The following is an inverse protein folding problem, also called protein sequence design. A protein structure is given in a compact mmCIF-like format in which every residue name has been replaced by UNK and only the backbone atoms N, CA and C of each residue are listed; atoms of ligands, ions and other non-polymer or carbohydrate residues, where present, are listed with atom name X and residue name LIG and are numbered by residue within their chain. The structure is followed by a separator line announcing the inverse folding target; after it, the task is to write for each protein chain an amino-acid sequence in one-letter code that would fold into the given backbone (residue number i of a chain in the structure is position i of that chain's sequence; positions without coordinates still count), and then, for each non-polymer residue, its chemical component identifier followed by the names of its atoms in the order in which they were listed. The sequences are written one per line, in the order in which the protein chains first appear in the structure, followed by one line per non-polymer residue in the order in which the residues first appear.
data_IF_397301828651
#
_entry.id   IF_397301828651
#
_cell.length_a   1.000
_cell.length_b   1.000
_cell.length_c   1.000
_cell.angle_alpha   90.00
_cell.angle_beta   90.00
_cell.angle_gamma   90.00
#
_symmetry.space_group_name_H-M   'P 1'
#
loop_
_entity.id
_entity.type
_entity.pdbx_description
1 polymer ?
#
# COMPACT_ATOMS: atom_id res chain seq x y z
N UNK A 1 -21.47 -53.68 36.49
CA UNK A 1 -19.99 -53.32 35.56
C UNK A 1 -20.22 -52.22 34.75
N UNK A 2 -19.68 -51.40 35.25
CA UNK A 2 -19.61 -50.15 35.20
C UNK A 2 -18.87 -49.48 34.14
N UNK A 3 -19.37 -49.00 32.90
CA UNK A 3 -18.26 -49.02 31.78
C UNK A 3 -17.79 -47.09 31.83
N UNK A 4 -16.56 -46.99 31.98
CA UNK A 4 -15.84 -45.48 31.94
C UNK A 4 -16.02 -45.17 30.24
N UNK A 5 -16.64 -43.92 29.69
CA UNK A 5 -16.51 -43.32 28.70
C UNK A 5 -14.92 -42.17 28.69
N UNK A 6 -14.22 -42.50 27.95
CA UNK A 6 -13.06 -41.53 27.96
C UNK A 6 -13.41 -40.55 26.64
N UNK A 7 -13.63 -39.34 27.55
CA UNK A 7 -13.53 -38.23 26.27
C UNK A 7 -12.23 -37.62 25.90
N UNK A 8 -12.41 -38.23 24.21
CA UNK A 8 -11.17 -37.27 23.65
C UNK A 8 -11.47 -35.40 23.26
N UNK A 9 -10.15 -35.20 24.25
CA UNK A 9 -10.33 -33.79 24.18
C UNK A 9 -9.56 -33.32 22.48
N UNK A 10 -10.83 -32.76 21.66
CA UNK A 10 -9.91 -32.54 20.28
C UNK A 10 -9.16 -31.04 20.82
N UNK A 11 -7.94 -31.23 20.29
CA UNK A 11 -7.13 -30.00 20.16
C UNK A 11 -7.42 -29.48 19.39
N UNK A 12 -7.89 -28.28 19.26
CA UNK A 12 -8.04 -26.70 18.18
C UNK A 12 -6.86 -26.37 17.69
N UNK A 13 -5.14 -26.84 16.70
CA UNK A 13 -4.39 -26.12 16.82
C UNK A 13 -4.93 -24.31 16.20
N UNK A 14 -4.78 -23.30 16.11
CA UNK A 14 -4.52 -21.78 15.08
C UNK A 14 -3.94 -22.34 14.56
N UNK A 15 -4.37 -22.41 13.19
CA UNK A 15 -3.57 -21.94 11.72
C UNK A 15 -3.71 -20.56 11.82
N UNK A 16 -2.32 -20.25 12.32
CA UNK A 16 -1.40 -19.00 11.54
C UNK A 16 -1.42 -18.68 9.82
N UNK A 17 -2.74 -18.01 9.47
CA UNK A 17 -2.38 -17.76 7.88
C UNK A 17 -1.13 -16.51 7.69
N UNK A 18 -0.25 -16.69 7.39
CA UNK A 18 0.66 -16.16 7.05
C UNK A 18 0.56 -15.56 5.65
N UNK A 19 0.50 -14.37 6.16
CA UNK A 19 -0.19 -13.11 4.74
C UNK A 19 1.20 -13.28 3.81
N UNK A 20 0.99 -13.88 2.35
CA UNK A 20 1.58 -14.54 1.40
C UNK A 20 1.93 -12.95 0.95
N UNK A 21 3.26 -11.96 1.23
CA UNK A 21 3.54 -11.11 0.30
C UNK A 21 3.48 -11.49 -1.57
N UNK A 22 2.64 -11.10 -2.48
CA UNK A 22 3.15 -11.31 -3.55
C UNK A 22 4.20 -10.69 -3.95
N UNK A 23 5.04 -11.46 -5.20
CA UNK A 23 6.42 -11.44 -5.13
C UNK A 23 6.51 -10.13 -6.13
N UNK A 24 6.46 -8.88 -6.06
CA UNK A 24 7.03 -8.15 -7.24
C UNK A 24 8.05 -8.56 -8.41
N UNK A 25 7.66 -8.13 -9.67
CA UNK A 25 8.43 -8.61 -10.51
C UNK A 25 9.85 -7.84 -10.55
N UNK A 26 10.74 -8.59 -11.10
CA UNK A 26 12.10 -8.02 -11.42
C UNK A 26 12.39 -6.38 -12.03
N UNK A 27 12.72 -6.14 -12.37
CA UNK A 27 13.02 -5.00 -13.01
C UNK A 27 13.78 -3.99 -12.99
N UNK A 28 14.43 -3.42 -14.20
CA UNK A 28 15.53 -2.53 -14.58
C UNK A 28 15.46 -1.28 -13.65
N UNK A 29 16.35 -1.21 -12.69
CA UNK A 29 16.58 0.32 -11.88
C UNK A 29 16.48 1.01 -12.72
N UNK A 30 16.75 1.58 -13.49
CA UNK A 30 16.50 2.79 -14.43
C UNK A 30 15.16 2.96 -14.88
N UNK A 31 14.41 1.75 -15.26
CA UNK A 31 13.02 1.88 -15.98
C UNK A 31 12.56 2.04 -14.74
N UNK A 32 12.80 1.62 -13.83
CA UNK A 32 11.31 1.76 -12.31
C UNK A 32 11.65 3.36 -12.37
N UNK A 33 12.93 3.71 -12.21
CA UNK A 33 13.03 5.40 -11.28
C UNK A 33 12.56 5.98 -12.44
N UNK A 34 12.78 5.89 -13.93
CA UNK A 34 12.13 6.72 -14.55
C UNK A 34 10.35 6.25 -15.33
N UNK A 35 10.09 5.39 -14.59
CA UNK A 35 7.89 4.93 -14.13
C UNK A 35 7.99 5.66 -13.03
N UNK A 36 8.85 5.91 -11.80
CA UNK A 36 8.19 6.91 -10.60
C UNK A 36 8.36 8.10 -11.17
N UNK A 37 9.42 8.68 -11.05
CA UNK A 37 9.21 10.07 -12.04
C UNK A 37 8.12 10.38 -12.78
N UNK A 38 7.88 9.67 -13.95
CA UNK A 38 6.81 10.04 -14.69
C UNK A 38 5.13 10.18 -14.01
N UNK A 39 5.59 9.75 -12.98
CA UNK A 39 4.45 9.43 -11.70
C UNK A 39 4.43 10.88 -10.95
N UNK A 40 5.60 11.59 -11.13
CA UNK A 40 5.55 12.30 -10.15
C UNK A 40 6.84 12.09 -9.13
N UNK A 41 7.51 11.31 -8.95
CA UNK A 41 8.14 11.36 -7.98
C UNK A 41 9.38 11.70 -7.75
N UNK A 42 10.47 12.65 -7.07
CA UNK A 42 11.42 13.19 -6.96
C UNK A 42 12.56 12.10 -6.79
N UNK A 43 13.95 12.28 -6.84
CA UNK A 43 15.18 11.50 -6.41
C UNK A 43 15.49 12.77 -5.06
N UNK A 44 15.66 11.99 -3.97
CA UNK A 44 15.32 12.87 -3.32
C UNK A 44 17.16 12.91 -2.73
N UNK A 45 17.63 11.34 -2.77
CA UNK A 45 19.07 10.96 -2.53
C UNK A 45 19.92 9.33 -3.82
N UNK A 46 20.98 9.61 -3.78
CA UNK A 46 21.79 8.45 -4.57
C UNK A 46 22.72 8.18 -3.11
N UNK A 47 22.89 6.82 -3.49
CA UNK A 47 24.34 6.06 -2.29
C UNK A 47 25.67 6.31 -3.70
N UNK A 48 26.23 6.12 -3.10
CA UNK A 48 27.70 6.65 -3.26
C UNK A 48 28.31 5.53 -4.33
N UNK A 49 27.66 4.28 -4.89
CA UNK A 49 27.53 3.52 -5.69
C UNK A 49 26.95 3.87 -6.68
N UNK A 50 25.91 4.33 -6.94
CA UNK A 50 24.77 4.54 -8.13
C UNK A 50 24.12 3.58 -7.88
N UNK A 51 24.02 2.32 -7.41
CA UNK A 51 23.14 1.47 -7.04
C UNK A 51 21.61 1.43 -5.98
N UNK A 52 22.01 2.57 -4.87
CA UNK A 52 20.44 2.95 -4.26
C UNK A 52 20.36 4.30 -4.69
N UNK A 53 19.24 4.45 -4.96
CA UNK A 53 18.41 5.67 -5.09
C UNK A 53 17.01 5.79 -4.56
N UNK A 54 16.45 7.22 -3.65
CA UNK A 54 16.03 7.33 -2.67
C UNK A 54 14.87 7.81 -3.48
N UNK A 55 13.61 8.18 -3.88
CA UNK A 55 12.61 8.43 -4.51
C UNK A 55 11.24 8.94 -3.19
N UNK A 56 11.00 10.37 -3.13
CA UNK A 56 10.07 10.74 -2.59
C UNK A 56 8.63 11.45 -3.71
N UNK A 57 7.81 11.10 -2.81
CA UNK A 57 5.90 11.81 -3.67
C UNK A 57 5.31 12.13 -2.39
N UNK A 58 4.86 13.37 -2.90
CA UNK A 58 3.90 14.23 -1.85
C UNK A 58 2.69 14.91 -3.10
N UNK A 59 1.42 14.08 -2.65
CA UNK A 59 0.39 14.98 -4.01
C UNK A 59 -0.88 14.47 -3.77
N UNK A 60 -1.46 14.63 -4.60
CA UNK A 60 -2.56 13.75 -5.37
C UNK A 60 -2.39 12.14 -5.35
N UNK A 61 -3.28 11.34 -4.69
CA UNK A 61 -3.23 9.48 -5.09
C UNK A 61 -3.03 9.41 -6.55
N UNK A 62 -1.79 9.24 -7.15
CA UNK A 62 -1.90 8.83 -8.45
C UNK A 62 -1.31 7.07 -8.91
N UNK A 63 -1.37 6.89 -10.62
CA UNK A 63 -1.05 5.51 -10.40
C UNK A 63 0.13 4.61 -10.02
N UNK A 64 0.63 4.89 -8.76
CA UNK A 64 1.83 4.38 -7.86
C UNK A 64 0.93 3.39 -6.43
N UNK A 65 -0.24 3.63 -6.19
CA UNK A 65 -1.36 3.15 -5.55
C UNK A 65 -2.27 2.45 -6.63
N UNK A 66 -2.71 1.40 -5.90
CA UNK A 66 -3.89 1.06 -6.53
C UNK A 66 -4.82 0.89 -5.56
N UNK A 67 -5.87 1.17 -5.18
CA UNK A 67 -7.03 0.44 -4.21
C UNK A 67 -8.02 0.25 -4.33
N UNK A 68 -8.90 -0.89 -3.91
CA UNK A 68 -10.31 -1.54 -3.82
C UNK A 68 -10.66 -1.83 -3.01
N UNK A 69 -11.77 -2.71 -3.41
CA UNK A 69 -12.41 -3.45 -2.24
C UNK A 69 -12.65 -4.76 -3.21
N UNK A 70 -12.88 -6.35 -2.12
CA UNK A 70 -13.03 -7.64 -2.79
C UNK A 70 -11.82 -7.89 -4.00
N UNK A 71 -10.95 -7.43 -3.77
CA UNK A 71 -9.86 -7.66 -4.87
C UNK A 71 -9.86 -6.94 -6.02
N UNK A 72 -10.95 -6.22 -6.72
CA UNK A 72 -10.52 -5.12 -7.38
C UNK A 72 -10.18 -4.06 -7.36
N UNK A 73 -8.68 -4.18 -7.70
CA UNK A 73 -7.70 -2.72 -7.63
C UNK A 73 -7.53 -1.74 -8.69
N UNK A 74 -7.98 -0.59 -8.60
CA UNK A 74 -7.99 0.82 -9.40
C UNK A 74 -6.96 1.87 -8.91
N UNK A 75 -7.05 2.51 -9.60
CA UNK A 75 -5.92 4.03 -9.48
C UNK A 75 -7.33 4.86 -8.82
N UNK A 76 -7.44 5.33 -8.14
CA UNK A 76 -8.60 6.26 -7.65
C UNK A 76 -8.64 7.71 -8.08
N UNK A 77 -9.74 8.03 -7.90
CA UNK A 77 -9.66 9.65 -8.39
C UNK A 77 -9.39 10.48 -7.29
N UNK A 78 -8.43 11.58 -7.39
CA UNK A 78 -8.34 12.55 -6.01
C UNK A 78 -8.76 12.78 -5.43
N UNK A 79 -10.43 13.19 -6.36
CA UNK A 79 -11.66 13.65 -5.59
C UNK A 79 -12.74 13.13 -6.25
N UNK A 80 -13.02 12.19 -5.08
CA UNK A 80 -14.48 11.65 -5.27
C UNK A 80 -16.03 12.46 -4.61
N UNK A 81 -17.00 12.49 -5.04
CA UNK A 81 -17.97 13.04 -4.54
C UNK A 81 -19.23 11.73 -4.46
N UNK A 82 -19.37 11.49 -2.99
CA UNK A 82 -20.43 10.56 -2.66
C UNK A 82 -21.89 10.76 -2.79
N UNK A 83 -22.58 9.92 -3.27
CA UNK A 83 -24.39 9.93 -3.22
C UNK A 83 -24.79 10.94 -2.03
N UNK A 84 -24.07 10.46 -1.17
CA UNK A 84 -24.63 11.87 0.09
C UNK A 84 -24.22 13.26 0.60
N UNK A 85 -23.32 13.96 -0.99
CA UNK A 85 -22.56 14.96 -1.03
C UNK A 85 -21.93 14.89 -0.43
N UNK A 86 -21.06 13.89 0.67
CA UNK A 86 -19.62 14.06 1.16
C UNK A 86 -18.76 14.23 -0.30
N UNK A 87 -17.82 15.04 0.15
CA UNK A 87 -16.50 14.85 -1.21
C UNK A 87 -15.23 14.07 -0.05
N UNK A 88 -14.59 13.09 -0.98
CA UNK A 88 -13.48 12.28 -0.39
C UNK A 88 -12.18 13.08 -1.29
N UNK A 89 -11.17 13.23 -0.98
CA UNK A 89 -9.98 13.60 -1.24
C UNK A 89 -8.98 13.02 -0.57
N UNK A 90 -8.04 12.25 -1.97
CA UNK A 90 -7.08 11.23 -1.60
C UNK A 90 -5.36 11.77 -1.72
N UNK A 91 -5.14 11.58 -1.05
CA UNK A 91 -3.73 12.02 -1.16
C UNK A 91 -2.49 10.98 -0.66
N UNK A 92 -1.58 10.83 -1.61
CA UNK A 92 -0.23 10.10 -1.36
C UNK A 92 0.87 10.91 -0.67
N UNK A 93 1.40 9.87 0.19
CA UNK A 93 2.59 10.45 0.62
C UNK A 93 3.65 9.32 0.77
N UNK A 94 4.89 9.04 -0.09
CA UNK A 94 5.51 8.25 -0.32
C UNK A 94 6.76 8.29 -0.15
N UNK A 95 7.87 7.34 0.44
CA UNK A 95 9.65 7.55 0.43
C UNK A 95 9.93 6.15 -0.21
N UNK A 96 10.87 6.27 -1.21
CA UNK A 96 10.92 4.81 -1.69
C UNK A 96 12.56 4.50 -1.61
N UNK A 97 12.94 3.15 -1.32
CA UNK A 97 14.48 3.23 -1.71
C UNK A 97 14.39 1.75 -2.42
N UNK A 98 15.26 2.23 -3.48
CA UNK A 98 15.51 0.95 -4.64
C UNK A 98 17.06 0.57 -4.48
N UNK A 99 17.18 -0.66 -4.45
CA UNK A 99 18.24 -1.16 -4.30
C UNK A 99 18.83 -1.69 -5.55
N UNK A 100 19.64 -1.99 -6.51
CA UNK A 100 20.15 -2.73 -7.86
C UNK A 100 21.21 -3.77 -7.14
N UNK A 101 20.55 -4.78 -7.65
CA UNK A 101 21.60 -6.01 -7.79
C UNK A 101 22.92 -5.75 -8.60
N UNK A 102 23.92 -6.45 -8.75
CA UNK A 102 25.05 -6.06 -9.51
C UNK A 102 25.06 -6.35 -10.75
N UNK A 103 23.82 -6.44 -11.31
CA UNK A 103 23.15 -6.84 -12.94
C UNK A 103 22.14 -5.50 -13.03
N UNK A 104 21.92 -4.73 -12.38
CA UNK A 104 20.95 -3.25 -12.48
C UNK A 104 19.45 -3.80 -12.36
N UNK A 105 19.25 -4.91 -12.20
CA UNK A 105 18.01 -4.93 -11.52
C UNK A 105 17.08 -5.02 -9.84
N UNK A 106 16.15 -4.52 -9.86
CA UNK A 106 15.56 -5.07 -8.44
C UNK A 106 14.54 -5.68 -8.26
N UNK A 107 14.69 -6.29 -7.56
CA UNK A 107 13.84 -7.59 -7.04
C UNK A 107 12.69 -7.19 -6.01
N UNK A 108 11.38 -7.48 -5.93
CA UNK A 108 11.05 -7.44 -4.97
C UNK A 108 11.29 -7.41 -3.68
N UNK A 109 12.49 -8.09 -3.07
CA UNK A 109 12.92 -7.62 -1.74
C UNK A 109 14.02 -6.53 -1.83
N UNK A 110 14.05 -5.93 -3.03
CA UNK A 110 14.88 -4.98 -3.23
C UNK A 110 14.43 -4.14 -3.09
N UNK A 111 13.06 -3.68 -2.85
CA UNK A 111 12.25 -2.23 -3.13
C UNK A 111 11.99 -2.24 -1.11
N UNK A 112 12.12 -1.41 -1.02
CA UNK A 112 11.76 -0.47 0.29
C UNK A 112 11.21 0.67 0.47
N UNK A 113 10.39 0.59 1.71
CA UNK A 113 10.45 2.20 1.92
C UNK A 113 8.39 2.04 2.37
N UNK A 114 7.58 3.31 2.41
CA UNK A 114 6.63 3.91 2.89
C UNK A 114 5.49 4.25 1.71
N UNK A 115 4.37 3.57 1.74
CA UNK A 115 3.44 4.36 1.06
C UNK A 115 2.23 4.88 2.50
N UNK A 116 2.37 6.19 2.44
CA UNK A 116 0.94 6.79 3.78
C UNK A 116 0.23 7.06 2.48
N UNK A 117 -1.13 6.78 2.57
CA UNK A 117 -2.35 7.26 1.71
C UNK A 117 -3.45 8.01 2.76
N UNK A 118 -4.07 9.03 2.61
CA UNK A 118 -4.62 9.23 3.10
C UNK A 118 -6.24 9.73 2.87
N UNK A 119 -6.93 9.57 3.32
CA UNK A 119 -8.59 9.94 2.96
C UNK A 119 -9.21 11.17 3.55
N UNK A 120 -9.47 12.02 3.65
CA UNK A 120 -10.13 13.28 3.53
C UNK A 120 -11.75 13.32 3.74
N UNK A 121 -12.29 13.21 4.30
CA UNK A 121 -13.91 12.82 4.49
C UNK A 121 -14.32 14.44 4.49
N UNK A 122 -15.26 15.04 3.71
CA UNK A 122 -15.70 16.38 4.35
C UNK A 122 -17.22 16.12 3.55
N UNK A 123 -18.17 16.47 5.05
CA UNK A 123 -19.21 16.24 4.43
C UNK A 123 -20.23 17.25 4.42
N UNK A 124 -21.22 16.93 3.78
CA UNK A 124 -22.04 18.30 2.57
C UNK A 124 -22.69 18.85 3.97
N UNK A 125 -23.03 18.63 5.46
CA UNK A 125 -23.50 19.80 6.08
C UNK A 125 -22.21 20.43 6.41
N UNK A 126 -22.77 21.93 6.16
CA UNK A 126 -21.58 22.83 7.17
C UNK A 126 -21.48 22.88 8.28
N UNK A 127 -21.94 22.16 8.72
CA UNK A 127 -21.57 22.23 10.36
C UNK A 127 -20.83 20.96 11.07
N UNK A 128 -20.51 19.82 10.33
CA UNK A 128 -20.13 18.73 10.59
C UNK A 128 -18.15 18.84 9.88
N UNK A 129 -17.90 18.27 11.11
CA UNK A 129 -16.47 17.82 11.00
C UNK A 129 -15.90 17.33 9.90
N UNK A 130 -14.56 17.33 9.23
CA UNK A 130 -14.02 16.45 8.46
C UNK A 130 -13.16 15.44 8.81
N UNK A 131 -13.29 14.31 8.21
CA UNK A 131 -12.65 13.52 9.03
C UNK A 131 -11.41 12.82 8.44
N UNK A 132 -10.67 12.30 8.40
CA UNK A 132 -8.95 12.37 7.85
C UNK A 132 -8.82 10.65 8.84
N UNK A 133 -8.74 9.79 7.51
CA UNK A 133 -7.92 8.28 8.02
C UNK A 133 -6.97 8.31 7.26
N UNK A 134 -5.80 7.51 7.89
CA UNK A 134 -4.80 7.39 7.21
C UNK A 134 -4.29 5.59 6.69
N UNK A 135 -3.41 4.85 5.99
CA UNK A 135 -3.33 3.72 5.97
C UNK A 135 -1.44 4.13 5.74
N UNK A 136 -0.79 3.44 6.04
CA UNK A 136 0.78 2.87 5.69
C UNK A 136 0.70 1.33 5.37
N UNK A 137 1.53 1.40 4.29
CA UNK A 137 1.95 -0.02 4.28
C UNK A 137 3.24 -0.09 3.09
N UNK A 138 4.32 -1.42 3.36
CA UNK A 138 5.57 -1.44 2.29
C UNK A 138 5.16 -2.27 1.25
N UNK A 139 5.97 -1.62 0.46
CA UNK A 139 5.89 -2.35 -1.09
C UNK A 139 5.32 -3.62 -1.07
N UNK A 140 4.89 -4.18 -2.27
CA UNK A 140 4.42 -6.04 -1.61
C UNK A 140 3.47 -5.89 -0.80
N UNK A 141 3.13 -4.79 0.47
CA UNK A 141 2.08 -5.12 1.11
C UNK A 141 0.46 -4.24 0.57
N UNK A 142 -0.39 -4.62 1.30
CA UNK A 142 -1.51 -3.77 1.49
C UNK A 142 -2.02 -2.88 2.47
N UNK A 143 -2.35 -1.86 2.67
CA UNK A 143 -3.31 -1.19 3.91
C UNK A 143 -4.61 -0.53 3.73
N UNK A 144 -5.55 -1.24 4.77
CA UNK A 144 -6.76 -1.05 4.74
C UNK A 144 -7.20 0.07 5.64
N UNK A 145 -8.30 0.67 5.30
CA UNK A 145 -8.96 1.99 5.75
C UNK A 145 -10.20 1.18 6.50
N UNK A 146 -10.41 1.60 7.89
CA UNK A 146 -11.79 1.65 8.43
C UNK A 146 -13.01 1.14 7.68
N UNK A 147 -13.01 2.09 6.33
CA UNK A 147 -14.51 2.00 5.76
C UNK A 147 -14.24 0.43 5.01
N UNK A 148 -13.17 -0.62 4.99
CA UNK A 148 -12.97 -1.84 4.17
C UNK A 148 -12.36 -0.84 2.91
N UNK A 149 -11.89 -0.25 2.40
CA UNK A 149 -11.39 0.11 0.92
C UNK A 149 -9.69 -0.26 1.18
N UNK A 150 -8.94 -0.93 0.63
CA UNK A 150 -7.68 -1.70 0.79
C UNK A 150 -6.75 -1.00 -0.19
N UNK A 151 -5.48 -0.32 -0.32
CA UNK A 151 -4.97 0.34 -1.22
C UNK A 151 -3.56 -1.05 -1.04
N UNK A 152 -2.53 -0.83 -2.23
CA UNK A 152 -1.85 -1.64 -2.49
C UNK A 152 -0.69 -0.94 -3.41
N UNK A 153 0.59 -1.02 -3.45
CA UNK A 153 1.77 -0.33 -4.77
C UNK A 153 1.40 -1.13 -5.69
N UNK A 154 1.78 -0.60 -6.72
CA UNK A 154 1.61 -0.73 -8.56
C UNK A 154 2.83 -0.78 -9.14
#
# INVERSE_FOLDING_TARGET
MTRRRISASALVLPLMVAACAEPLPPVSASDEITRLRSLGYSVSARGAGGDTTVLRYSGPINASVACGQQGQYRTLSPRVAASSGAVQDFRLNAYLILSAGDDGVISGAERDGLYVVSKITRPSARAAASEVETITFEPGERGTFPSGLSCRAT
#
